data_IF_286177825074
#
_entry.id   IF_286177825074
#
_cell.length_a   1.000
_cell.length_b   1.000
_cell.length_c   1.000
_cell.angle_alpha   90.00
_cell.angle_beta   90.00
_cell.angle_gamma   90.00
#
_symmetry.space_group_name_H-M   'P 1'
#
loop_
_entity.id
_entity.type
_entity.pdbx_description
1 polymer ?
#
# COMPACT_ATOMS: atom_id res chain seq x y z
N UNK A 1 -11.12 -2.62 17.44
CA UNK A 1 -11.33 -2.65 16.39
C UNK A 1 -11.05 -3.96 15.46
N UNK A 2 -12.05 -4.81 15.93
CA UNK A 2 -12.79 -6.01 15.09
C UNK A 2 -13.63 -5.71 14.30
N UNK A 3 -14.02 -5.69 13.18
CA UNK A 3 -15.11 -5.26 11.98
C UNK A 3 -15.04 -6.63 11.69
N UNK A 4 -17.13 -6.63 11.20
CA UNK A 4 -17.59 -7.25 10.43
C UNK A 4 -17.41 -7.20 9.02
N UNK A 5 -18.24 -8.24 8.56
CA UNK A 5 -17.66 -7.71 7.04
C UNK A 5 -18.52 -6.60 6.39
N UNK A 6 -19.99 -6.47 7.52
CA UNK A 6 -20.81 -5.33 7.03
C UNK A 6 -19.77 -4.09 7.46
N UNK A 7 -19.22 -3.53 8.61
CA UNK A 7 -18.35 -2.62 9.19
C UNK A 7 -17.26 -2.19 8.25
N UNK A 8 -16.88 -3.31 7.43
CA UNK A 8 -15.61 -3.51 5.97
C UNK A 8 -16.31 -3.12 5.46
N UNK A 9 -17.11 -3.18 4.58
CA UNK A 9 -17.67 -3.07 3.46
C UNK A 9 -18.33 -1.38 3.75
N UNK A 10 -18.94 -0.83 4.62
CA UNK A 10 -19.34 0.22 4.61
C UNK A 10 -17.63 1.35 4.80
N UNK A 11 -17.29 0.76 5.79
CA UNK A 11 -16.02 1.59 6.29
C UNK A 11 -15.38 2.32 4.96
N UNK A 12 -14.36 0.96 4.67
CA UNK A 12 -13.48 1.07 3.57
C UNK A 12 -13.93 2.41 2.30
N UNK A 13 -15.14 2.40 2.12
CA UNK A 13 -15.47 3.60 0.68
C UNK A 13 -15.59 4.85 1.74
N UNK A 14 -15.31 5.37 2.92
CA UNK A 14 -15.58 6.28 3.55
C UNK A 14 -14.23 7.06 4.01
N UNK A 15 -13.27 6.37 4.54
CA UNK A 15 -12.35 6.57 5.05
C UNK A 15 -11.20 5.88 4.55
N UNK A 16 -9.69 6.20 4.34
CA UNK A 16 -8.57 4.87 4.88
C UNK A 16 -8.42 4.31 5.78
N UNK A 17 -8.64 3.05 5.59
CA UNK A 17 -8.62 2.17 6.50
C UNK A 17 -7.02 0.79 6.19
N UNK A 18 -6.41 0.60 7.13
CA UNK A 18 -5.47 -0.27 7.79
C UNK A 18 -5.95 -1.79 7.83
N UNK A 19 -6.17 -2.87 6.96
CA UNK A 19 -6.68 -4.22 7.75
C UNK A 19 -5.88 -5.23 7.72
N UNK A 20 -5.94 -6.18 9.33
CA UNK A 20 -5.47 -6.62 8.98
C UNK A 20 -6.48 -7.68 8.76
N UNK A 21 -5.98 -8.89 8.28
CA UNK A 21 -7.39 -10.27 7.62
C UNK A 21 -6.42 -11.41 8.30
N UNK A 22 -7.22 -11.91 9.41
CA UNK A 22 -6.59 -13.23 10.32
C UNK A 22 -7.04 -14.20 10.33
N UNK A 23 -6.77 -15.18 11.03
CA UNK A 23 -7.62 -15.92 11.72
C UNK A 23 -7.19 -16.52 13.09
N UNK A 24 -7.64 -16.62 14.15
CA UNK A 24 -7.65 -17.16 15.53
C UNK A 24 -6.86 -18.04 15.86
N UNK A 25 -6.60 -18.97 15.15
CA UNK A 25 -5.60 -19.56 15.33
C UNK A 25 -4.14 -19.60 14.90
N UNK A 26 -3.83 -18.80 14.01
CA UNK A 26 -2.81 -18.73 13.49
C UNK A 26 -1.89 -17.81 14.10
N UNK A 27 -0.68 -18.64 14.53
CA UNK A 27 0.57 -18.36 15.14
C UNK A 27 1.15 -17.32 14.67
N UNK A 28 1.09 -16.83 13.58
CA UNK A 28 1.41 -15.44 13.14
C UNK A 28 0.82 -14.14 13.16
N UNK A 29 -0.69 -14.29 13.05
CA UNK A 29 -1.29 -13.55 13.85
C UNK A 29 -1.32 -13.21 14.86
N UNK A 30 -1.30 -14.74 16.20
CA UNK A 30 -1.21 -13.88 17.44
C UNK A 30 -0.17 -13.04 17.89
N UNK A 31 1.55 -13.63 16.74
CA UNK A 31 2.77 -12.80 17.62
C UNK A 31 2.23 -11.04 16.99
N UNK A 32 1.17 -10.89 15.97
CA UNK A 32 1.26 -9.64 15.43
C UNK A 32 0.14 -8.90 16.31
N UNK A 33 -0.75 -9.43 17.22
CA UNK A 33 -1.72 -8.85 17.94
C UNK A 33 -1.09 -7.69 18.80
N UNK A 34 -0.63 -7.76 19.88
CA UNK A 34 -0.07 -6.60 20.20
C UNK A 34 0.93 -5.46 19.24
N UNK A 35 1.38 -5.29 18.32
CA UNK A 35 1.87 -4.08 17.41
C UNK A 35 0.49 -3.84 17.00
N UNK A 36 -0.60 -4.67 16.23
CA UNK A 36 -1.78 -4.37 15.58
C UNK A 36 -2.56 -3.47 17.01
N UNK A 37 -3.21 -3.80 18.19
CA UNK A 37 -3.82 -3.47 18.67
C UNK A 37 -2.97 -1.91 19.51
N UNK A 38 -1.58 -2.13 19.64
CA UNK A 38 -0.95 -0.64 19.98
C UNK A 38 -0.81 0.42 19.08
N UNK A 39 -1.07 -0.12 17.55
CA UNK A 39 -0.98 0.80 16.25
C UNK A 39 -2.56 1.45 16.08
N UNK A 40 -3.73 0.18 16.50
CA UNK A 40 -4.91 1.17 16.28
C UNK A 40 -5.20 1.91 16.89
N UNK A 41 -4.88 1.98 18.80
CA UNK A 41 -4.90 2.60 19.74
C UNK A 41 -4.67 3.89 19.24
N UNK A 42 -2.93 3.91 18.60
CA UNK A 42 -2.43 5.00 18.65
C UNK A 42 -3.23 5.95 17.56
N UNK A 43 -3.84 5.32 16.37
CA UNK A 43 -4.05 6.03 15.22
C UNK A 43 -5.69 6.29 15.21
N UNK A 44 -6.55 5.29 16.13
CA UNK A 44 -8.49 5.52 15.90
C UNK A 44 -8.57 5.83 17.32
N UNK A 45 -7.40 6.79 18.10
CA UNK A 45 -7.88 7.53 18.99
C UNK A 45 -7.52 9.57 18.72
N UNK A 46 -7.07 9.52 17.76
CA UNK A 46 -7.03 11.18 16.88
C UNK A 46 -8.09 11.71 16.71
N UNK A 47 -8.49 13.29 16.68
CA UNK A 47 -9.41 13.70 16.92
C UNK A 47 -9.66 13.47 15.50
N UNK A 48 -8.96 13.72 14.45
CA UNK A 48 -8.83 13.43 13.23
C UNK A 48 -8.15 12.21 12.27
N UNK A 49 -8.35 11.03 12.40
CA UNK A 49 -7.43 9.63 12.24
C UNK A 49 -7.11 9.71 10.73
N UNK A 50 -5.78 10.18 10.35
CA UNK A 50 -5.70 10.34 8.89
C UNK A 50 -6.13 8.58 8.40
N UNK A 51 -6.01 7.34 8.87
CA UNK A 51 -6.37 6.16 8.30
C UNK A 51 -7.22 5.44 9.89
N UNK A 52 -7.89 4.92 9.60
CA UNK A 52 -7.91 4.06 10.73
C UNK A 52 -7.68 2.15 10.88
N UNK A 53 -7.48 1.53 11.65
CA UNK A 53 -6.85 0.36 11.94
C UNK A 53 -7.43 -0.30 12.35
N UNK A 54 -7.81 -1.49 11.88
CA UNK A 54 -8.79 -2.45 12.18
C UNK A 54 -8.52 -3.71 11.79
N UNK A 55 -9.57 -5.11 12.09
CA UNK A 55 -8.73 -6.44 11.61
C UNK A 55 -10.22 -7.34 11.25
N UNK A 56 -10.47 -8.11 10.40
CA UNK A 56 -11.35 -8.65 10.22
C UNK A 56 -11.21 -10.24 10.08
N UNK A 57 -11.80 -10.95 10.76
CA UNK A 57 -11.54 -12.71 11.08
C UNK A 57 -12.12 -13.04 9.89
N UNK A 58 -10.99 -13.78 9.15
CA UNK A 58 -11.14 -14.51 7.74
C UNK A 58 -11.95 -15.91 8.32
N UNK A 59 -12.00 -16.21 9.48
CA UNK A 59 -13.03 -17.63 9.85
C UNK A 59 -14.22 -17.46 10.37
N UNK A 60 -14.66 -16.32 10.32
CA UNK A 60 -16.33 -15.50 10.27
C UNK A 60 -16.55 -14.99 8.80
N UNK A 61 -16.42 -14.09 8.63
CA UNK A 61 -15.90 -13.67 7.57
C UNK A 61 -15.34 -14.13 6.07
N UNK A 62 -15.36 -14.81 6.17
CA UNK A 62 -14.54 -15.96 4.73
C UNK A 62 -14.65 -15.28 3.49
N UNK A 63 -15.96 -15.63 3.08
CA UNK A 63 -16.16 -14.58 1.56
C UNK A 63 -15.71 -13.37 1.24
N UNK A 64 -15.41 -12.20 2.35
CA UNK A 64 -15.19 -10.74 1.99
C UNK A 64 -13.60 -10.64 1.90
N UNK A 65 -12.96 -11.90 2.67
CA UNK A 65 -11.61 -12.11 2.79
C UNK A 65 -11.21 -12.86 1.29
N UNK A 66 -11.94 -13.76 0.82
CA UNK A 66 -11.39 -14.44 -0.35
C UNK A 66 -11.74 -13.46 -1.77
N UNK A 67 -12.92 -12.17 -1.40
CA UNK A 67 -13.40 -11.13 -2.48
C UNK A 67 -11.88 -10.17 -2.61
N UNK A 68 -11.52 -9.65 -1.07
CA UNK A 68 -10.40 -9.41 -1.41
C UNK A 68 -8.53 -9.80 -1.49
N UNK A 69 -9.34 -11.33 -1.98
CA UNK A 69 -7.46 -12.13 -2.52
C UNK A 69 -6.84 -12.38 -1.58
N UNK A 70 -7.65 -12.87 -0.27
CA UNK A 70 -6.75 -13.24 0.97
C UNK A 70 -6.33 -14.85 0.76
N UNK A 71 -5.03 -14.97 1.00
CA UNK A 71 -4.76 -16.30 0.20
C UNK A 71 -3.70 -16.82 1.52
N UNK A 72 -3.53 -15.93 2.53
CA UNK A 72 -2.91 -16.81 3.61
C UNK A 72 -2.82 -15.46 5.12
N UNK A 73 -2.58 -15.81 5.95
CA UNK A 73 -2.77 -15.44 7.39
C UNK A 73 -1.40 -14.65 8.29
N UNK A 74 -0.96 -13.69 8.60
CA UNK A 74 -1.99 -12.24 8.06
C UNK A 74 -1.77 -12.17 6.81
N UNK A 75 -2.75 -11.25 6.08
CA UNK A 75 -2.92 -10.09 5.38
C UNK A 75 -2.90 -9.03 5.63
N UNK A 76 -2.08 -8.18 5.05
CA UNK A 76 -2.80 -6.82 5.43
C UNK A 76 -2.55 -5.91 4.62
N UNK A 77 -3.65 -4.89 4.59
CA UNK A 77 -3.94 -4.45 3.21
C UNK A 77 -3.71 -2.86 4.06
N UNK A 78 -4.04 -2.07 2.77
CA UNK A 78 -4.72 -0.10 3.27
C UNK A 78 -5.30 0.55 2.17
N UNK A 79 -7.11 0.15 2.33
CA UNK A 79 -7.73 0.39 1.63
C UNK A 79 -7.76 2.46 1.73
N UNK A 80 -7.93 2.52 0.55
CA UNK A 80 -8.68 4.23 0.46
C UNK A 80 -10.04 3.99 -0.35
N UNK A 81 -10.87 5.28 -0.16
CA UNK A 81 -11.78 5.23 -1.16
C UNK A 81 -11.54 5.38 -2.50
N UNK A 82 -12.27 4.76 -3.61
CA UNK A 82 -12.11 4.75 -4.45
C UNK A 82 -11.12 4.00 -5.71
N UNK A 83 -10.40 3.56 -4.69
CA UNK A 83 -9.23 3.07 -4.69
C UNK A 83 -8.43 1.90 -4.63
N UNK A 84 -7.54 1.02 -5.36
CA UNK A 84 -7.50 -0.54 -5.42
C UNK A 84 -6.33 -0.69 -3.67
N UNK A 85 -6.87 -1.57 -3.02
CA UNK A 85 -6.00 -1.65 -1.59
C UNK A 85 -5.04 -2.16 -1.85
N UNK A 86 -4.13 -1.53 -1.30
CA UNK A 86 -2.34 -1.86 -1.37
C UNK A 86 -1.96 -3.11 -0.27
N UNK A 87 -1.71 -3.60 -0.97
CA UNK A 87 -0.97 -4.96 -0.03
C UNK A 87 0.21 -4.81 0.69
N UNK A 88 0.48 -4.54 2.27
CA UNK A 88 1.59 -4.61 2.61
C UNK A 88 2.37 -5.99 2.77
N UNK A 89 3.83 -6.04 2.56
CA UNK A 89 4.57 -6.91 2.42
C UNK A 89 6.26 -6.99 3.60
N UNK A 90 6.22 -5.83 3.94
CA UNK A 90 7.30 -5.34 4.89
C UNK A 90 7.50 -6.51 6.13
N UNK A 91 8.40 -5.96 6.67
CA UNK A 91 8.47 -6.24 8.37
C UNK A 91 7.49 -5.96 9.19
N UNK A 92 6.70 -6.59 10.47
CA UNK A 92 5.50 -6.69 11.16
C UNK A 92 5.89 -6.10 12.26
N UNK A 93 6.66 -5.12 12.38
CA UNK A 93 7.02 -4.69 13.68
C UNK A 93 6.29 -2.76 13.68
N UNK A 94 6.64 -2.08 14.87
CA UNK A 94 5.57 -1.09 14.98
C UNK A 94 6.03 0.05 13.97
N UNK A 95 7.02 0.42 14.64
CA UNK A 95 7.98 1.14 13.58
C UNK A 95 7.89 1.35 11.97
N UNK A 96 8.02 0.01 11.49
CA UNK A 96 8.05 -0.27 9.72
C UNK A 96 6.58 0.22 9.17
N UNK A 97 5.27 -0.51 10.13
CA UNK A 97 4.02 0.08 10.19
C UNK A 97 3.64 1.21 10.01
N UNK A 98 4.68 2.02 10.86
CA UNK A 98 3.82 3.37 11.16
C UNK A 98 4.63 4.48 10.42
N UNK A 99 5.48 4.06 9.33
CA UNK A 99 6.50 4.52 8.30
C UNK A 99 5.82 4.42 6.91
N UNK A 100 5.16 2.99 6.90
CA UNK A 100 4.73 2.74 5.60
C UNK A 100 3.40 3.24 5.25
N UNK A 101 2.44 3.47 6.02
CA UNK A 101 1.15 3.77 6.03
C UNK A 101 0.98 5.04 5.77
N UNK A 102 1.20 6.02 6.03
CA UNK A 102 1.37 7.85 5.84
C UNK A 102 1.80 7.70 4.72
N UNK A 103 3.02 7.17 4.02
CA UNK A 103 3.78 7.24 3.02
C UNK A 103 2.84 6.41 1.59
N UNK A 104 2.12 5.63 2.47
CA UNK A 104 1.30 4.64 1.29
C UNK A 104 -0.15 5.63 0.97
N UNK A 105 -0.38 6.27 1.93
CA UNK A 105 -1.74 6.71 1.94
C UNK A 105 -1.34 8.03 1.01
N UNK A 106 -0.01 9.00 1.14
CA UNK A 106 0.10 9.98 0.06
C UNK A 106 0.88 9.88 -1.03
N UNK A 107 0.94 8.00 -1.90
CA UNK A 107 1.61 7.97 -2.92
C UNK A 107 0.27 8.06 -3.81
N UNK A 108 -0.44 7.58 -3.71
CA UNK A 108 -1.51 7.45 -4.74
C UNK A 108 -2.23 9.12 -5.51
N UNK A 109 -2.55 9.56 -4.48
CA UNK A 109 -2.81 11.31 -5.25
C UNK A 109 -1.21 11.63 -5.39
N UNK A 110 -0.04 11.74 -4.80
CA UNK A 110 0.92 12.46 -5.66
C UNK A 110 1.34 11.34 -6.91
N UNK A 111 1.27 10.46 -6.74
CA UNK A 111 1.58 10.10 -7.96
C UNK A 111 0.47 10.07 -9.45
N UNK A 112 -0.73 10.50 -9.11
CA UNK A 112 -1.38 11.11 -10.35
C UNK A 112 -1.49 12.83 -10.28
N UNK A 113 -0.81 13.00 -9.54
CA UNK A 113 -0.37 14.90 -9.53
C UNK A 113 1.07 14.72 -10.15
N UNK A 114 1.94 13.84 -9.98
CA UNK A 114 3.26 13.43 -10.96
C UNK A 114 2.72 12.99 -12.67
N UNK A 115 1.80 12.08 -12.36
CA UNK A 115 1.58 11.76 -13.76
C UNK A 115 1.08 13.06 -14.41
N UNK A 116 0.05 14.02 -14.11
CA UNK A 116 -0.29 15.02 -14.44
C UNK A 116 0.65 16.27 -15.41
N UNK A 117 1.84 16.45 -14.03
CA UNK A 117 2.61 17.39 -14.03
C UNK A 117 3.64 16.70 -15.46
N UNK A 118 3.62 15.60 -15.54
CA UNK A 118 4.61 15.28 -16.76
C UNK A 118 3.78 14.66 -18.01
N UNK A 119 2.51 14.99 -18.43
CA UNK A 119 1.72 14.33 -19.48
C UNK A 119 1.54 14.91 -20.57
N UNK A 120 2.85 16.13 -20.53
CA UNK A 120 3.48 16.51 -21.74
C UNK A 120 4.57 16.60 -22.39
N UNK A 121 5.22 16.18 -21.26
CA UNK A 121 6.82 15.87 -21.75
C UNK A 121 6.89 14.58 -22.42
N UNK A 122 7.66 15.18 -23.14
CA UNK A 122 8.44 13.77 -23.91
C UNK A 122 9.20 13.06 -23.96
N UNK A 123 10.28 13.18 -22.78
CA UNK A 123 11.02 12.70 -22.23
C UNK A 123 10.86 11.55 -21.10
N UNK A 124 9.67 11.98 -20.36
CA UNK A 124 9.21 10.99 -18.81
C UNK A 124 7.37 11.33 -19.36
N UNK A 125 7.28 9.51 -18.83
CA UNK A 125 6.65 9.50 -19.17
C UNK A 125 6.09 8.28 -17.45
N UNK A 126 4.97 8.63 -16.99
CA UNK A 126 4.62 8.24 -15.56
C UNK A 126 3.52 6.80 -15.75
N UNK A 127 3.78 5.88 -15.39
CA UNK A 127 2.75 4.66 -15.81
C UNK A 127 2.40 4.07 -14.43
N UNK A 128 1.27 3.07 -14.62
CA UNK A 128 0.92 2.41 -13.52
C UNK A 128 0.64 0.40 -14.30
N UNK A 129 1.25 0.14 -13.71
CA UNK A 129 1.16 -1.52 -14.01
C UNK A 129 0.19 -2.14 -12.60
N UNK A 130 -0.60 -2.59 -13.06
CA UNK A 130 -1.74 -3.64 -12.14
C UNK A 130 -1.09 -5.09 -12.51
N UNK A 131 0.21 -5.27 -11.06
CA UNK A 131 0.41 -6.46 -11.06
C UNK A 131 -0.23 -7.40 -10.82
N UNK A 132 -1.46 -8.08 -10.46
CA UNK A 132 -2.33 -8.86 -10.20
C UNK A 132 -2.85 -9.49 -11.69
N UNK A 133 -2.86 -8.69 -12.43
CA UNK A 133 -3.24 -9.04 -14.02
C UNK A 133 -1.87 -9.17 -14.70
N UNK A 134 -0.96 -8.57 -14.71
CA UNK A 134 0.84 -8.83 -14.92
C UNK A 134 1.42 -9.51 -14.42
N UNK A 135 1.32 -10.65 -13.76
CA UNK A 135 1.93 -11.34 -12.54
C UNK A 135 3.69 -11.90 -13.55
N UNK A 136 3.50 -12.11 -14.80
CA UNK A 136 5.07 -12.43 -15.23
C UNK A 136 6.05 -11.24 -15.25
N UNK A 137 5.30 -10.08 -15.50
CA UNK A 137 6.22 -8.80 -15.98
C UNK A 137 6.36 -8.66 -14.43
N UNK A 138 5.41 -8.09 -13.94
CA UNK A 138 6.09 -7.95 -12.04
C UNK A 138 7.04 -8.85 -11.30
N UNK A 139 6.88 -10.45 -11.54
CA UNK A 139 7.95 -11.23 -11.44
C UNK A 139 9.13 -11.00 -12.00
N UNK A 140 9.08 -10.79 -13.13
CA UNK A 140 10.59 -10.31 -13.88
C UNK A 140 11.23 -9.34 -13.28
N UNK A 141 10.30 -8.10 -13.24
CA UNK A 141 11.23 -6.86 -13.04
C UNK A 141 11.11 -7.18 -11.29
N UNK A 142 11.32 -8.20 -10.53
CA UNK A 142 11.59 -8.53 -9.19
C UNK A 142 10.94 -7.14 -7.97
N UNK A 143 9.13 -7.72 -8.37
CA UNK A 143 8.43 -6.54 -8.00
C UNK A 143 8.07 -8.12 -7.05
N UNK A 144 8.73 -7.80 -5.37
CA UNK A 144 8.38 -8.22 -4.02
C UNK A 144 7.23 -8.14 -3.23
N UNK A 145 6.65 -6.51 -3.89
CA UNK A 145 6.05 -5.84 -2.63
C UNK A 145 5.75 -4.30 -3.46
N UNK A 146 4.05 -4.35 -2.85
CA UNK A 146 3.45 -2.92 -3.10
C UNK A 146 3.10 -2.25 -2.35
N UNK A 147 2.91 -0.78 -2.86
CA UNK A 147 4.08 -0.15 -3.77
C UNK A 147 5.38 -0.59 -4.26
N UNK A 148 5.52 -0.74 -5.66
CA UNK A 148 7.48 -1.06 -5.82
C UNK A 148 7.46 0.25 -7.17
N UNK A 149 8.10 1.07 -6.68
CA UNK A 149 8.32 2.13 -7.85
C UNK A 149 9.48 1.87 -8.72
N UNK A 150 10.14 1.87 -10.05
CA UNK A 150 10.85 1.35 -11.00
C UNK A 150 10.99 2.36 -12.15
N UNK A 151 12.38 2.55 -12.06
CA UNK A 151 12.74 3.56 -13.11
C UNK A 151 13.42 2.96 -14.34
N UNK A 152 12.84 3.10 -15.72
CA UNK A 152 12.89 2.82 -16.76
C UNK A 152 14.07 3.37 -17.76
N UNK A 153 14.89 3.20 -18.49
CA UNK A 153 15.56 4.08 -19.71
C UNK A 153 15.60 2.93 -21.21
N UNK A 154 15.09 3.29 -21.71
CA UNK A 154 15.06 2.04 -22.96
C UNK A 154 15.08 0.75 -23.28
N UNK A 155 13.78 0.95 -22.21
CA UNK A 155 13.31 -0.29 -21.87
C UNK A 155 13.74 -1.38 -21.17
N UNK A 156 14.64 -0.89 -19.80
CA UNK A 156 15.33 -1.58 -18.96
C UNK A 156 15.24 -0.43 -17.95
N UNK A 157 14.78 -1.72 -16.72
CA UNK A 157 15.17 -0.95 -15.46
C UNK A 157 16.54 -0.59 -14.78
N UNK A 158 16.41 0.70 -14.53
CA UNK A 158 17.74 0.91 -14.16
C UNK A 158 18.18 1.60 -12.98
N UNK A 159 16.23 1.53 -12.01
CA UNK A 159 16.73 1.81 -10.67
C UNK A 159 15.51 1.68 -10.03
N UNK A 160 15.56 1.68 -8.74
CA UNK A 160 14.49 1.80 -7.69
C UNK A 160 14.40 2.67 -6.36
N UNK A 161 13.12 3.63 -7.00
CA UNK A 161 12.77 4.76 -6.39
C UNK A 161 12.21 4.25 -4.71
N UNK A 162 13.39 4.51 -3.56
CA UNK A 162 12.98 4.26 -2.18
C UNK A 162 13.22 5.29 -1.57
N UNK A 163 12.95 6.31 -1.69
CA UNK A 163 12.66 7.64 -1.22
C UNK A 163 11.57 7.87 -0.84
N UNK A 164 10.84 9.17 -0.83
CA UNK A 164 9.58 9.64 0.44
C UNK A 164 8.48 9.86 -1.02
N UNK A 165 7.25 9.00 -0.55
CA UNK A 165 6.12 8.92 -1.55
C UNK A 165 5.37 10.10 -1.34
N UNK A 166 5.87 11.49 -1.35
CA UNK A 166 5.13 12.66 -1.91
C UNK A 166 5.61 13.60 -2.86
N UNK A 167 4.49 14.27 -3.58
CA UNK A 167 4.90 14.74 -4.75
C UNK A 167 5.97 15.45 -4.79
N UNK A 168 6.37 16.23 -4.19
CA UNK A 168 7.97 17.01 -4.43
C UNK A 168 9.16 15.65 -4.78
N UNK A 169 9.38 14.65 -3.88
CA UNK A 169 9.82 14.14 -3.64
C UNK A 169 9.78 12.95 -5.11
N UNK A 170 9.06 12.84 -5.40
CA UNK A 170 9.08 12.09 -6.71
C UNK A 170 9.30 13.08 -7.69
N UNK A 171 8.99 14.30 -7.84
CA UNK A 171 9.01 14.78 -9.13
C UNK A 171 10.46 15.33 -8.85
N UNK A 172 10.91 15.75 -7.83
CA UNK A 172 12.56 15.77 -7.98
C UNK A 172 13.62 14.67 -8.51
N UNK A 173 12.88 13.67 -7.95
CA UNK A 173 13.65 12.26 -8.47
C UNK A 173 13.93 12.36 -10.07
N UNK A 174 12.07 12.44 -10.43
CA UNK A 174 11.96 12.24 -11.83
C UNK A 174 12.51 13.15 -12.81
N UNK A 175 13.34 14.17 -12.43
CA UNK A 175 13.57 15.90 -12.73
C UNK A 175 14.97 14.90 -12.94
N UNK A 176 15.29 14.24 -11.98
CA UNK A 176 16.85 14.09 -11.76
C UNK A 176 17.32 12.93 -12.68
N UNK A 177 16.67 12.73 -13.04
CA UNK A 177 17.01 11.65 -14.15
C UNK A 177 17.07 11.99 -15.38
N UNK A 178 15.93 13.39 -15.85
CA UNK A 178 16.41 13.64 -17.14
C UNK A 178 18.60 13.99 -17.34
N UNK A 179 19.08 14.55 -16.22
CA UNK A 179 20.45 14.86 -16.62
C UNK A 179 20.91 13.85 -15.83
N UNK A 180 21.22 12.96 -15.36
CA UNK A 180 21.84 12.03 -14.24
C UNK A 180 23.17 12.81 -14.92
N UNK A 181 24.09 13.11 -13.57
CA UNK A 181 24.70 13.42 -13.15
C UNK A 181 26.18 12.41 -14.10
N UNK A 182 27.31 12.95 -15.13
CA UNK A 182 28.29 11.35 -15.91
C UNK A 182 29.12 10.99 -14.45
#
# INVERSE_FOLDING_TARGET
>A
HLYSAEMFTHAIKQEPHFIMFFAPWCGHCQRLQSTWNELAEKYNNMPKAPVYVAKVDCTVDNAICSENGVRGYPTLKLFKPDQEAVKYQGPRDLQTLENWMPQTLALAPAWEQLASAFQDSESIKIAKVDCTQHNSLCSENQVRGYPTLLWFRNGEKVDQYKGKRVLDSLKEYAESQLNPAE
#
